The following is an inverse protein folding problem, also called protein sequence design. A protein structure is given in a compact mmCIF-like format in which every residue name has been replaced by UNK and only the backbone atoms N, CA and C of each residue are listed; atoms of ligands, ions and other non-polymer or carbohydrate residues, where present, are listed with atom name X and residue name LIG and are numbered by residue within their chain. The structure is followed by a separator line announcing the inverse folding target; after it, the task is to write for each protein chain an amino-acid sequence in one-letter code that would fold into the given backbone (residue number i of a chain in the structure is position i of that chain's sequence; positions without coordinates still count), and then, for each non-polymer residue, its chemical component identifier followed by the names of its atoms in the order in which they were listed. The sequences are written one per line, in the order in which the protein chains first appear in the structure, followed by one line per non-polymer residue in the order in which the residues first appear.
data_IF_853116265984
#
_entry.id   IF_853116265984
#
_cell.length_a   1.000
_cell.length_b   1.000
_cell.length_c   1.000
_cell.angle_alpha   90.00
_cell.angle_beta   90.00
_cell.angle_gamma   90.00
#
_symmetry.space_group_name_H-M   'P 1'
#
loop_
_entity.id
_entity.type
_entity.pdbx_description
1 polymer ?
#
# COMPACT_ATOMS: atom_id res chain seq x y z
N UNK A 1 17.80 36.49 3.48
CA UNK A 1 16.58 36.30 4.08
C UNK A 1 16.95 35.03 4.38
N UNK A 2 17.05 34.12 5.27
CA UNK A 2 17.67 32.84 5.96
C UNK A 2 16.46 32.12 6.31
N UNK A 3 16.38 30.97 5.83
CA UNK A 3 15.19 29.49 6.23
C UNK A 3 16.21 28.69 6.47
N UNK A 4 16.60 28.58 7.98
CA UNK A 4 17.78 27.32 8.55
C UNK A 4 16.30 26.48 8.83
N UNK A 5 16.69 25.13 7.75
CA UNK A 5 16.12 23.72 8.44
C UNK A 5 17.25 23.16 9.10
N UNK A 6 16.80 22.15 9.62
CA UNK A 6 17.70 21.27 10.80
C UNK A 6 18.54 20.57 10.26
N UNK A 7 19.85 20.15 11.00
CA UNK A 7 21.39 19.88 10.22
C UNK A 7 21.51 18.46 10.73
N UNK A 8 20.29 18.03 11.09
CA UNK A 8 20.37 16.21 11.50
C UNK A 8 19.00 15.46 11.04
N UNK A 9 18.69 15.28 9.94
CA UNK A 9 18.15 13.74 9.64
C UNK A 9 19.11 12.69 9.91
N UNK A 10 19.07 11.88 11.03
CA UNK A 10 20.29 10.55 10.46
C UNK A 10 19.23 9.57 10.12
N UNK A 11 19.39 9.13 9.02
CA UNK A 11 18.86 7.93 8.75
C UNK A 11 19.76 6.61 9.08
N UNK A 12 20.61 6.55 9.76
CA UNK A 12 21.72 5.46 10.19
C UNK A 12 21.05 4.74 10.83
N UNK A 13 20.13 4.45 11.09
CA UNK A 13 19.53 3.38 12.52
C UNK A 13 18.65 2.28 12.14
N UNK A 14 18.59 2.27 10.65
CA UNK A 14 18.38 0.91 9.72
C UNK A 14 19.48 -0.56 9.39
N UNK A 15 20.14 0.32 10.54
CA UNK A 15 21.16 -1.18 10.51
C UNK A 15 20.80 -2.18 11.13
N UNK A 16 19.64 -3.11 10.50
CA UNK A 16 19.60 -4.39 10.73
C UNK A 16 19.83 -5.01 9.30
N UNK A 17 21.41 -5.06 9.31
CA UNK A 17 22.08 -6.30 8.04
C UNK A 17 22.40 -7.01 8.87
N UNK A 18 21.48 -7.75 9.22
CA UNK A 18 21.83 -9.24 9.06
C UNK A 18 21.54 -10.06 8.01
N UNK A 19 22.82 -10.20 7.63
CA UNK A 19 23.22 -12.02 6.72
C UNK A 19 23.45 -11.78 5.48
N UNK A 20 24.17 -11.14 4.70
CA UNK A 20 24.97 -11.77 3.37
C UNK A 20 25.79 -12.86 4.19
N UNK A 21 24.85 -14.20 4.34
CA UNK A 21 25.22 -15.53 3.90
C UNK A 21 24.84 -15.65 2.87
N UNK A 22 26.03 -16.30 2.31
CA UNK A 22 25.83 -16.86 0.70
C UNK A 22 25.12 -18.13 0.50
N UNK A 23 23.96 -18.33 -0.52
CA UNK A 23 24.08 -19.38 -1.04
C UNK A 23 23.77 -21.39 -0.13
N UNK A 24 22.56 -21.15 0.23
CA UNK A 24 22.26 -22.46 0.84
C UNK A 24 21.37 -22.92 -0.45
N UNK A 25 22.43 -23.90 -1.14
CA UNK A 25 21.64 -25.03 -1.97
C UNK A 25 20.19 -26.06 -1.17
N UNK A 26 19.11 -25.90 -1.47
CA UNK A 26 18.05 -26.60 -0.90
C UNK A 26 18.94 -27.58 -1.99
N UNK A 27 18.65 -29.23 -1.41
CA UNK A 27 18.71 -30.48 -2.07
C UNK A 27 17.32 -31.19 -1.38
N UNK A 28 16.32 -31.43 -2.85
CA UNK A 28 15.15 -32.10 -2.87
C UNK A 28 15.59 -33.22 -2.50
N UNK A 29 15.62 -33.95 -1.33
CA UNK A 29 14.84 -35.42 -1.47
C UNK A 29 13.66 -35.59 -1.45
N UNK A 30 13.10 -36.38 -2.52
CA UNK A 30 12.46 -37.92 -3.00
C UNK A 30 10.69 -37.46 -2.81
N UNK A 31 10.99 -37.91 -4.39
CA UNK A 31 9.19 -37.88 -4.60
C UNK A 31 8.16 -38.57 -3.70
N UNK A 32 7.12 -37.89 -3.33
CA UNK A 32 5.85 -38.53 -2.73
C UNK A 32 4.75 -37.48 -2.52
N UNK A 33 3.66 -37.66 -3.52
CA UNK A 33 2.29 -38.16 -3.61
C UNK A 33 1.62 -36.74 -3.40
N UNK A 34 0.46 -36.17 -4.45
CA UNK A 34 -0.29 -35.27 -4.25
C UNK A 34 -1.54 -35.13 -3.24
N UNK A 35 -1.04 -33.91 -2.36
CA UNK A 35 -1.86 -33.90 -1.47
C UNK A 35 -2.73 -32.46 -1.63
N UNK A 36 -4.14 -32.37 -1.47
CA UNK A 36 -4.98 -31.35 -2.11
C UNK A 36 -4.92 -30.48 -0.57
N UNK A 37 -4.52 -28.91 -0.91
CA UNK A 37 -4.86 -28.42 0.01
C UNK A 37 -3.04 -27.53 0.54
N UNK A 38 -2.87 -26.57 -0.35
CA UNK A 38 -1.96 -25.21 0.20
C UNK A 38 -3.29 -24.26 -0.12
N UNK A 39 -3.43 -23.57 0.91
CA UNK A 39 -4.18 -22.26 1.20
C UNK A 39 -3.55 -21.33 0.24
N UNK A 40 -3.29 -21.27 -1.15
CA UNK A 40 -2.62 -20.26 -2.03
C UNK A 40 -2.15 -19.28 -1.25
N UNK A 41 -1.22 -19.08 -0.87
CA UNK A 41 -0.32 -17.31 -0.44
C UNK A 41 -1.05 -16.38 -1.61
N UNK A 42 -1.66 -15.54 -1.32
CA UNK A 42 -2.21 -14.34 -2.39
C UNK A 42 -0.75 -13.93 -2.89
N UNK A 43 -0.70 -14.66 -4.58
CA UNK A 43 0.78 -14.44 -4.75
C UNK A 43 0.17 -12.64 -5.12
N UNK A 44 1.30 -11.82 -4.86
CA UNK A 44 1.70 -11.10 -5.29
C UNK A 44 1.03 -10.04 -7.16
N UNK A 45 0.89 -11.44 -7.82
CA UNK A 45 0.82 -11.54 -9.29
C UNK A 45 -0.78 -11.47 -9.49
N UNK A 46 -1.89 -11.11 -8.78
CA UNK A 46 -3.00 -11.38 -9.00
C UNK A 46 -3.58 -10.06 -9.78
N UNK A 47 -3.98 -10.07 -10.73
CA UNK A 47 -5.26 -9.20 -11.36
C UNK A 47 -5.21 -7.98 -10.88
N UNK A 48 -5.66 -7.11 -10.69
CA UNK A 48 -6.27 -5.73 -9.91
C UNK A 48 -7.80 -5.82 -9.99
N UNK A 49 -8.69 -6.50 -9.29
CA UNK A 49 -9.89 -5.72 -9.29
C UNK A 49 -10.51 -4.41 -9.66
N UNK A 50 -9.58 -3.72 -9.01
CA UNK A 50 -10.33 -2.11 -9.54
C UNK A 50 -8.65 -1.11 -9.41
N UNK A 51 -8.53 -0.40 -10.41
CA UNK A 51 -7.95 0.20 -10.25
C UNK A 51 -8.08 1.85 -10.77
N UNK A 52 -7.53 2.60 -10.40
CA UNK A 52 -7.75 4.30 -10.69
C UNK A 52 -7.37 5.25 -10.17
N UNK A 53 -7.43 6.33 -10.77
CA UNK A 53 -7.41 7.84 -9.78
C UNK A 53 -8.55 8.12 -8.97
N UNK A 54 -7.92 8.56 -7.84
CA UNK A 54 -8.37 8.81 -7.45
C UNK A 54 -7.67 10.34 -6.34
N UNK A 55 -8.90 11.54 -5.39
CA UNK A 55 -7.78 11.87 -4.40
C UNK A 55 -8.11 11.56 -2.81
N UNK A 56 -6.95 11.65 -2.06
CA UNK A 56 -6.80 11.05 -0.81
C UNK A 56 -6.44 12.36 -0.05
N UNK A 57 -7.04 12.51 1.20
CA UNK A 57 -7.11 13.23 1.82
C UNK A 57 -6.04 12.87 2.94
N UNK A 58 -5.12 13.41 3.56
CA UNK A 58 -3.81 13.36 4.11
C UNK A 58 -4.54 13.17 5.52
N UNK A 59 -4.13 12.36 6.64
CA UNK A 59 -4.03 12.83 8.04
C UNK A 59 -3.20 13.47 8.43
N UNK A 60 -3.79 14.97 8.31
CA UNK A 60 -2.70 16.40 8.57
C UNK A 60 -3.78 17.08 9.07
N UNK A 61 -3.63 18.52 10.18
CA UNK A 61 -4.37 19.30 10.53
C UNK A 61 -4.96 20.29 9.52
N UNK A 62 -4.40 20.65 8.54
CA UNK A 62 -4.76 21.02 7.40
C UNK A 62 -5.05 19.94 6.19
N UNK A 63 -6.65 20.22 5.77
CA UNK A 63 -7.11 19.22 4.61
C UNK A 63 -5.93 19.35 3.42
N UNK A 64 -5.00 18.40 3.25
CA UNK A 64 -4.63 18.11 1.69
C UNK A 64 -5.25 17.30 1.14
N UNK A 65 -5.74 17.12 -0.12
CA UNK A 65 -5.97 15.97 -1.19
C UNK A 65 -5.20 15.88 -2.08
N UNK A 66 -4.33 14.60 -2.22
CA UNK A 66 -3.54 14.17 -2.90
C UNK A 66 -4.14 13.28 -4.45
N UNK A 67 -3.61 13.60 -5.38
CA UNK A 67 -3.96 12.36 -6.29
C UNK A 67 -3.10 11.51 -6.22
N UNK A 68 -3.52 9.99 -6.11
CA UNK A 68 -2.91 9.10 -6.00
C UNK A 68 -3.68 7.94 -7.25
N UNK A 69 -2.64 6.71 -7.70
CA UNK A 69 -3.75 6.04 -8.36
C UNK A 69 -3.30 4.45 -7.48
N UNK A 70 -4.70 3.81 -7.08
CA UNK A 70 -5.25 3.03 -6.38
C UNK A 70 -5.60 2.08 -6.81
N UNK A 71 -5.40 0.72 -6.27
CA UNK A 71 -5.37 -0.50 -6.78
C UNK A 71 -5.48 -1.52 -5.70
N UNK A 72 -6.53 -2.20 -6.50
CA UNK A 72 -7.13 -2.52 -5.26
C UNK A 72 -6.81 -4.42 -5.85
N UNK A 73 -6.34 -5.45 -4.95
CA UNK A 73 -5.66 -6.24 -5.18
C UNK A 73 -6.68 -7.60 -3.98
N UNK A 74 -8.06 -8.57 -4.19
CA UNK A 74 -8.52 -9.25 -3.24
C UNK A 74 -9.39 -8.23 -2.16
N UNK A 75 -8.22 -8.25 -0.93
CA UNK A 75 -8.85 -7.21 0.27
C UNK A 75 -7.65 -6.62 0.71
N UNK A 76 -6.55 -6.20 -0.57
CA UNK A 76 -5.65 -5.28 -0.04
C UNK A 76 -5.74 -3.92 -1.06
N UNK A 77 -5.97 -2.90 -0.29
CA UNK A 77 -6.06 -1.66 -1.29
C UNK A 77 -4.46 -0.73 -1.61
N UNK A 78 -4.13 -0.74 -2.07
CA UNK A 78 -2.20 0.00 -2.68
C UNK A 78 -2.78 1.11 -3.04
N UNK A 79 -1.83 1.84 -2.70
CA UNK A 79 -1.73 3.13 -3.74
C UNK A 79 -0.42 3.51 -3.97
N UNK A 80 -0.27 4.26 -5.41
CA UNK A 80 1.44 4.46 -6.28
C UNK A 80 0.88 5.94 -6.06
N UNK A 81 2.21 6.44 -6.43
CA UNK A 81 2.43 7.86 -7.13
C UNK A 81 1.79 8.17 -8.40
N UNK A 82 1.77 7.05 -9.45
CA UNK A 82 1.78 6.84 -10.61
C UNK A 82 1.11 5.55 -11.15
N UNK A 83 0.51 5.69 -12.42
CA UNK A 83 -0.16 4.40 -12.55
C UNK A 83 0.32 3.49 -12.96
N UNK A 84 1.53 3.76 -13.06
CA UNK A 84 3.04 2.27 -13.78
C UNK A 84 2.89 1.57 -12.33
N UNK A 85 2.54 1.95 -10.92
CA UNK A 85 2.49 0.87 -9.54
C UNK A 85 4.56 1.03 -9.28
N UNK A 86 5.24 2.08 -9.99
CA UNK A 86 6.69 1.91 -9.66
C UNK A 86 6.73 2.37 -8.31
N UNK A 87 5.94 3.11 -7.68
CA UNK A 87 6.47 4.17 -6.32
C UNK A 87 4.92 3.38 -5.23
N UNK A 88 4.75 2.34 -4.38
CA UNK A 88 4.17 2.33 -3.41
C UNK A 88 4.10 3.66 -2.09
N UNK A 89 2.93 4.17 -1.88
CA UNK A 89 2.94 4.99 -1.61
C UNK A 89 2.42 4.64 -0.22
N UNK A 90 1.24 3.33 -0.02
CA UNK A 90 0.94 3.16 1.25
C UNK A 90 -0.05 2.17 0.66
N UNK A 91 -0.46 0.89 2.06
CA UNK A 91 -1.21 -0.12 1.78
C UNK A 91 -2.66 0.17 3.05
N UNK A 92 -3.60 -0.41 2.35
CA UNK A 92 -4.79 -0.23 3.45
C UNK A 92 -5.27 -1.52 3.60
N UNK A 93 -5.49 -2.53 4.36
CA UNK A 93 -6.04 -3.67 4.61
C UNK A 93 -7.94 -3.96 4.76
N UNK A 94 -8.44 -4.20 3.81
CA UNK A 94 -9.88 -4.05 3.60
C UNK A 94 -10.69 -4.85 4.83
N UNK A 95 -9.93 -5.98 5.11
CA UNK A 95 -10.69 -7.11 5.57
C UNK A 95 -11.67 -7.32 6.58
N UNK A 96 -11.32 -5.87 7.56
CA UNK A 96 -12.26 -5.72 8.58
C UNK A 96 -12.92 -4.09 8.91
N UNK A 97 -12.64 -4.08 7.32
CA UNK A 97 -12.90 -2.00 6.91
C UNK A 97 -14.51 -2.20 6.92
N UNK A 98 -14.93 -0.65 6.69
CA UNK A 98 -16.22 -0.67 5.87
C UNK A 98 -16.02 0.94 5.81
N UNK A 99 -16.94 0.90 4.50
CA UNK A 99 -16.84 2.03 3.31
C UNK A 99 -17.70 2.55 3.92
N UNK A 100 -18.29 4.30 4.35
CA UNK A 100 -18.60 4.75 4.64
C UNK A 100 -19.01 5.96 3.53
N UNK A 101 -20.16 6.40 2.63
CA UNK A 101 -20.59 7.53 1.86
C UNK A 101 -20.69 8.98 2.74
N UNK A 102 -19.83 10.02 2.36
CA UNK A 102 -20.17 11.10 3.18
C UNK A 102 -20.97 11.99 2.07
N UNK A 103 -22.04 12.83 2.54
CA UNK A 103 -22.66 13.85 1.97
C UNK A 103 -21.51 15.18 1.64
N UNK A 104 -21.87 15.46 0.65
CA UNK A 104 -21.10 16.54 0.38
C UNK A 104 -21.20 17.92 1.33
N UNK A 105 -20.31 18.28 1.71
CA UNK A 105 -20.61 19.77 2.62
C UNK A 105 -20.75 20.69 1.48
N UNK A 106 -21.06 21.71 1.42
CA UNK A 106 -21.10 23.07 0.98
C UNK A 106 -20.18 23.23 -0.30
N UNK A 107 -18.82 22.83 0.56
CA UNK A 107 -17.07 23.11 -0.30
C UNK A 107 -17.00 21.93 -1.03
N UNK A 108 -18.06 21.35 -1.34
CA UNK A 108 -17.72 19.62 -1.62
C UNK A 108 -18.79 19.46 -2.69
N UNK A 109 -19.37 20.29 -2.77
CA UNK A 109 -20.51 20.37 -3.77
C UNK A 109 -20.62 19.66 -5.02
N UNK A 110 -21.14 18.60 -5.40
CA UNK A 110 -20.54 17.90 -6.57
C UNK A 110 -19.83 16.86 -6.62
N UNK A 111 -18.90 16.34 -4.98
CA UNK A 111 -17.81 16.30 -5.22
C UNK A 111 -18.32 14.38 -4.60
N UNK A 112 -17.71 13.28 -5.00
CA UNK A 112 -18.37 11.42 -4.76
C UNK A 112 -17.18 11.69 -3.55
N UNK A 113 -17.64 11.66 -2.20
CA UNK A 113 -16.46 11.21 -0.87
C UNK A 113 -16.72 10.20 -0.48
N UNK A 114 -16.08 9.38 -0.04
CA UNK A 114 -16.12 8.41 1.14
C UNK A 114 -14.87 8.35 2.02
N UNK A 115 -15.62 7.41 3.20
CA UNK A 115 -14.16 7.13 4.18
C UNK A 115 -14.21 5.71 4.24
N UNK A 116 -12.88 5.09 4.62
CA UNK A 116 -12.66 3.77 4.69
C UNK A 116 -12.58 3.49 6.34
N UNK A 117 -13.24 3.07 7.03
CA UNK A 117 -13.23 3.12 8.41
C UNK A 117 -12.66 1.23 9.01
#
# INVERSE_FOLDING_TARGET
MSLKLPRNWDFSTFKVETSRIARSKSVIPGEGGPGPGSPSSPTSMERPLKAGWLKKQQRSLVKNWQQRYFVLRGSTLTYHKDDKENTLQGVIQLRSSKVNELLPSSDDTGKFLFEII
#
